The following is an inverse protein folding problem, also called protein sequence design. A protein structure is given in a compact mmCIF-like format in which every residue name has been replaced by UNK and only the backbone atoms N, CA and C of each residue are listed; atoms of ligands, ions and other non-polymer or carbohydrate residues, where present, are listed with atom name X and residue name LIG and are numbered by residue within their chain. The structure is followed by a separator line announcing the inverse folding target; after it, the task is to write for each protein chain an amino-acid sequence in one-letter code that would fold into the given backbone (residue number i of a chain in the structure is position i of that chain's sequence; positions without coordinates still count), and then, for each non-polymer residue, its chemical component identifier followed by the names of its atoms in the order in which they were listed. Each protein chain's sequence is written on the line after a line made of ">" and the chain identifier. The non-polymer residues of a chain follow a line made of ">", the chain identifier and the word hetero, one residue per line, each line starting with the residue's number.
data_IF_753571967117
#
_entry.id   IF_753571967117
#
_cell.length_a   1.000
_cell.length_b   1.000
_cell.length_c   1.000
_cell.angle_alpha   90.00
_cell.angle_beta   90.00
_cell.angle_gamma   90.00
#
_symmetry.space_group_name_H-M   'P 1'
#
loop_
_entity.id
_entity.type
_entity.pdbx_description
1 polymer ?
#
# COMPACT_ATOMS: atom_id res chain seq x y z
N UNK A 1 -19.76 2.87 -22.57
CA UNK A 1 -18.68 3.46 -21.73
C UNK A 1 -19.01 3.67 -20.67
N UNK A 2 -18.22 2.32 -19.34
CA UNK A 2 -18.37 2.80 -18.12
C UNK A 2 -17.10 3.84 -17.76
N UNK A 3 -17.89 5.12 -17.34
CA UNK A 3 -17.22 6.18 -17.14
C UNK A 3 -16.28 5.56 -15.35
N UNK A 4 -14.98 5.05 -15.07
CA UNK A 4 -14.33 4.52 -14.01
C UNK A 4 -14.00 6.03 -13.13
N UNK A 5 -15.06 6.41 -12.25
CA UNK A 5 -14.76 7.82 -11.26
C UNK A 5 -13.87 7.13 -10.33
N UNK A 6 -11.95 7.38 -10.44
CA UNK A 6 -11.36 6.97 -9.42
C UNK A 6 -11.03 8.25 -8.64
N UNK A 7 -11.69 8.75 -7.73
CA UNK A 7 -11.94 10.03 -7.22
C UNK A 7 -10.67 9.90 -6.70
N UNK A 8 -9.75 10.77 -7.10
CA UNK A 8 -7.98 11.01 -6.86
C UNK A 8 -8.50 12.36 -5.89
N UNK A 9 -8.07 12.49 -4.98
CA UNK A 9 -8.32 13.38 -3.44
C UNK A 9 -7.58 14.67 -3.87
N UNK A 10 -6.85 15.41 -4.16
CA UNK A 10 -6.02 16.31 -3.50
C UNK A 10 -6.08 16.93 -2.35
N UNK A 11 -5.19 16.26 -1.45
CA UNK A 11 -5.34 17.09 -0.24
C UNK A 11 -4.62 17.81 0.09
N UNK A 12 -4.87 19.25 -0.28
CA UNK A 12 -4.32 20.44 -0.13
C UNK A 12 -5.30 21.14 -0.06
N UNK A 13 -6.74 21.29 -0.13
CA UNK A 13 -8.19 21.51 0.45
C UNK A 13 -8.80 21.03 1.05
N UNK A 14 -8.54 20.93 2.34
CA UNK A 14 -9.69 21.21 3.20
C UNK A 14 -9.81 19.50 4.36
N UNK A 15 -9.64 20.03 5.74
CA UNK A 15 -9.81 19.70 6.96
C UNK A 15 -11.03 18.62 7.04
N UNK A 16 -12.44 19.07 6.55
CA UNK A 16 -13.14 18.61 6.33
C UNK A 16 -14.17 17.54 5.58
N UNK A 17 -13.45 16.87 4.84
CA UNK A 17 -14.04 15.59 3.84
C UNK A 17 -13.73 14.20 4.79
N UNK A 18 -14.02 14.19 6.09
CA UNK A 18 -14.51 12.72 6.62
C UNK A 18 -14.92 12.33 5.63
N UNK A 19 -14.59 11.25 5.17
CA UNK A 19 -15.18 9.85 4.35
C UNK A 19 -16.54 9.88 4.94
N UNK A 20 -17.54 9.72 4.35
CA UNK A 20 -18.86 9.21 4.76
C UNK A 20 -18.64 7.60 5.01
N UNK A 21 -18.01 7.11 5.63
CA UNK A 21 -17.75 5.70 6.16
C UNK A 21 -19.02 4.41 6.64
N UNK A 22 -20.32 5.66 6.04
CA UNK A 22 -21.37 4.99 6.53
C UNK A 22 -22.15 3.59 6.15
N UNK A 23 -21.46 3.06 5.54
CA UNK A 23 -21.95 1.78 4.13
C UNK A 23 -20.97 1.63 3.44
N UNK A 24 -20.96 -0.06 3.88
CA UNK A 24 -20.44 -1.03 3.04
C UNK A 24 -18.82 -1.20 3.66
N UNK A 25 -17.65 -2.20 3.04
CA UNK A 25 -16.64 -2.46 3.06
C UNK A 25 -15.72 -1.70 3.10
N UNK A 26 -14.71 -0.79 4.17
CA UNK A 26 -14.05 0.15 3.67
C UNK A 26 -12.49 0.01 3.21
N UNK A 27 -12.11 0.41 1.98
CA UNK A 27 -10.94 0.25 1.10
C UNK A 27 -9.73 1.17 1.24
N UNK A 28 -8.74 1.25 1.88
CA UNK A 28 -8.05 2.37 2.17
C UNK A 28 -6.69 1.61 0.67
N UNK A 29 -6.41 2.59 0.16
CA UNK A 29 -5.43 2.08 -1.00
C UNK A 29 -4.10 3.07 -1.05
N UNK A 30 -2.97 2.81 -0.55
CA UNK A 30 -1.69 3.75 -0.56
C UNK A 30 -0.43 3.24 -1.71
N UNK A 31 -0.77 4.32 -2.50
CA UNK A 31 0.47 4.40 -3.46
C UNK A 31 2.25 4.63 -3.10
N UNK A 32 2.80 3.98 -2.91
CA UNK A 32 4.10 4.04 -2.46
C UNK A 32 5.19 4.04 -3.89
N UNK A 33 4.72 4.45 -4.79
CA UNK A 33 5.47 4.75 -5.95
C UNK A 33 5.20 6.37 -6.69
N UNK A 34 6.32 7.03 -6.88
CA UNK A 34 6.22 8.19 -7.15
C UNK A 34 6.03 8.52 -8.61
N UNK A 35 5.72 7.00 -9.01
CA UNK A 35 5.16 7.40 -10.39
C UNK A 35 3.23 6.56 -10.56
N UNK A 36 2.65 8.10 -10.47
CA UNK A 36 1.00 7.62 -10.71
C UNK A 36 0.30 7.01 -11.70
N UNK A 37 1.67 6.99 -12.63
CA UNK A 37 0.96 5.63 -13.66
C UNK A 37 1.67 4.89 -14.20
N UNK A 38 2.68 4.32 -13.27
CA UNK A 38 3.90 3.40 -13.11
C UNK A 38 3.24 2.01 -12.62
N UNK A 39 3.79 0.68 -12.83
CA UNK A 39 3.15 -0.49 -12.52
C UNK A 39 2.60 -0.76 -11.47
N UNK A 40 3.34 -0.45 -10.52
CA UNK A 40 2.42 -0.30 -9.31
C UNK A 40 1.27 0.36 -8.84
N UNK A 41 1.40 1.43 -9.49
CA UNK A 41 0.12 2.08 -9.46
C UNK A 41 -0.73 1.83 -10.22
N UNK A 42 -0.54 0.84 -11.29
CA UNK A 42 -1.53 0.58 -12.22
C UNK A 42 -1.98 -0.88 -11.95
N UNK A 43 -1.40 -2.10 -11.09
CA UNK A 43 -1.70 -2.83 -10.22
C UNK A 43 -2.97 -2.68 -9.39
N UNK A 44 -2.47 -1.78 -8.77
CA UNK A 44 -3.21 -0.94 -7.41
C UNK A 44 -4.53 -0.39 -7.75
N UNK A 45 -4.64 0.06 -9.30
CA UNK A 45 -5.96 0.58 -9.41
C UNK A 45 -6.95 -0.69 -9.87
N UNK A 46 -6.13 -2.01 -9.94
CA UNK A 46 -6.61 -2.98 -10.56
C UNK A 46 -7.69 -3.59 -9.63
N UNK A 47 -6.34 -3.68 -8.51
CA UNK A 47 -7.17 -3.65 -7.00
C UNK A 47 -7.94 -3.36 -6.56
N UNK A 48 -8.28 -1.82 -6.71
CA UNK A 48 -9.61 -0.81 -6.32
C UNK A 48 -10.21 -1.47 -6.93
N UNK A 49 -10.08 -1.83 -8.61
CA UNK A 49 -11.62 -2.11 -9.65
C UNK A 49 -12.36 -3.38 -8.67
N UNK A 50 -11.33 -4.19 -8.25
CA UNK A 50 -11.79 -5.71 -7.86
C UNK A 50 -12.90 -5.34 -6.24
N UNK A 51 -11.70 -4.49 -5.55
CA UNK A 51 -12.37 -4.16 -4.38
C UNK A 51 -13.94 -3.31 -4.75
N UNK A 52 -13.89 -2.40 -5.17
CA UNK A 52 -15.34 -2.25 -6.20
C UNK A 52 -16.11 -3.38 -6.28
N UNK A 53 -16.29 -3.69 -6.79
CA UNK A 53 -16.90 -4.97 -7.65
C UNK A 53 -17.21 -5.57 -6.83
N UNK A 54 -16.53 -6.03 -5.71
CA UNK A 54 -17.41 -6.78 -4.63
C UNK A 54 -18.16 -5.54 -3.40
N UNK A 55 -18.72 -4.44 -4.08
CA UNK A 55 -19.26 -3.10 -3.05
C UNK A 55 -18.60 -2.44 -2.30
N UNK A 56 -17.47 -2.57 -2.15
CA UNK A 56 -16.73 -1.86 -1.13
C UNK A 56 -16.72 -0.28 -1.59
N UNK A 57 -16.36 0.32 -0.57
CA UNK A 57 -15.88 1.83 -0.76
C UNK A 57 -14.45 1.91 -0.95
N UNK A 58 -13.66 2.46 -2.04
CA UNK A 58 -12.35 2.64 -1.97
C UNK A 58 -11.90 3.84 -1.78
N UNK A 59 -10.59 4.15 -1.75
CA UNK A 59 -10.14 5.39 -1.64
C UNK A 59 -8.17 5.35 -1.95
N UNK A 60 -7.51 6.04 -2.61
CA UNK A 60 -6.76 5.90 -3.10
C UNK A 60 -6.19 7.34 -2.95
N UNK A 61 -4.67 7.13 -1.95
CA UNK A 61 -3.65 8.03 -1.61
C UNK A 61 -2.48 7.71 -2.54
N UNK A 62 -2.05 8.95 -2.94
CA UNK A 62 -0.60 8.54 -3.37
C UNK A 62 0.58 9.46 -2.44
N UNK A 63 1.49 8.21 -1.45
CA UNK A 63 2.24 8.47 -0.46
C UNK A 63 3.16 9.53 -0.85
N UNK A 64 3.76 10.37 -2.25
CA UNK A 64 4.48 11.06 -2.82
C UNK A 64 4.26 12.34 -2.51
N UNK A 65 2.57 12.53 -3.01
CA UNK A 65 1.80 14.07 -2.60
C UNK A 65 1.82 14.57 -1.26
N UNK A 66 2.22 13.90 -0.28
CA UNK A 66 1.86 14.25 1.04
C UNK A 66 3.48 14.45 1.89
N UNK A 67 3.52 15.34 2.22
CA UNK A 67 5.08 15.93 2.87
C UNK A 67 4.96 15.49 4.54
N UNK A 68 5.53 14.01 5.07
CA UNK A 68 5.64 13.20 5.94
C UNK A 68 7.12 12.65 6.44
N UNK A 69 7.67 12.56 7.28
CA UNK A 69 8.46 11.94 7.59
C UNK A 69 8.22 10.32 8.50
N UNK A 70 9.30 9.29 8.51
CA UNK A 70 9.44 8.14 9.47
C UNK A 70 8.87 8.30 11.15
N UNK A 71 9.31 7.34 11.83
CA UNK A 71 8.84 6.77 13.17
C UNK A 71 10.50 8.00 13.42
N UNK A 72 10.04 9.00 14.34
CA UNK A 72 11.25 9.63 15.05
C UNK A 72 11.56 8.97 16.44
N UNK A 73 10.91 8.17 16.92
CA UNK A 73 11.43 7.19 18.07
C UNK A 73 10.84 7.76 19.30
N UNK A 74 10.18 9.06 19.30
CA UNK A 74 9.27 9.79 20.45
C UNK A 74 8.95 8.68 21.72
N UNK A 75 8.45 7.18 21.32
CA UNK A 75 7.60 6.54 22.16
C UNK A 75 6.57 7.35 22.75
N UNK A 76 5.71 8.15 22.37
CA UNK A 76 4.39 8.92 22.70
C UNK A 76 3.30 7.98 22.64
N UNK A 77 3.59 7.28 21.53
CA UNK A 77 2.36 5.72 21.23
C UNK A 77 2.61 4.83 22.66
N UNK A 78 3.53 4.81 23.30
CA UNK A 78 3.28 3.81 24.37
C UNK A 78 3.39 4.52 25.69
N UNK A 79 3.05 5.34 25.66
CA UNK A 79 3.09 6.24 27.44
C UNK A 79 1.46 5.90 27.95
N UNK A 80 1.64 5.21 28.85
CA UNK A 80 0.77 4.96 29.55
C UNK A 80 -0.57 6.54 30.13
N UNK A 81 -1.54 6.30 29.77
CA UNK A 81 -2.78 7.32 29.86
C UNK A 81 -2.20 8.52 28.82
N UNK A 82 -1.20 8.55 28.01
CA UNK A 82 -0.51 9.78 27.25
C UNK A 82 -1.76 9.63 26.16
N UNK A 83 -2.19 10.93 26.06
CA UNK A 83 -2.56 11.11 24.62
C UNK A 83 -2.88 10.91 23.17
N UNK A 84 -1.57 10.40 23.12
CA UNK A 84 -1.44 9.25 21.70
C UNK A 84 -0.97 7.71 22.03
N UNK A 85 -1.60 7.41 23.20
CA UNK A 85 -1.55 5.87 24.00
C UNK A 85 -2.06 5.16 22.43
N UNK A 86 -1.59 4.15 21.90
CA UNK A 86 -1.35 3.52 20.59
C UNK A 86 -1.47 4.14 19.10
N UNK A 87 -1.40 5.17 19.41
CA UNK A 87 -1.35 6.10 17.59
C UNK A 87 0.09 7.04 17.99
N UNK A 88 0.39 7.48 16.43
CA UNK A 88 1.33 8.57 16.29
C UNK A 88 1.12 9.49 16.75
N UNK A 89 1.81 10.24 17.40
CA UNK A 89 1.64 11.47 18.32
C UNK A 89 2.46 12.50 16.90
N UNK A 90 3.31 12.59 16.22
CA UNK A 90 3.58 13.31 15.48
C UNK A 90 2.31 13.75 14.34
N UNK A 91 2.19 15.41 14.42
CA UNK A 91 1.11 15.37 13.81
C UNK A 91 1.89 16.57 11.76
N UNK A 92 1.40 15.73 10.89
CA UNK A 92 2.02 16.14 9.62
C UNK A 92 1.03 15.37 8.49
N UNK A 93 1.27 15.74 7.03
CA UNK A 93 0.59 15.11 6.10
C UNK A 93 0.34 13.74 6.27
N UNK A 94 0.63 12.57 7.19
CA UNK A 94 0.51 11.63 7.14
C UNK A 94 -0.55 11.18 8.38
N UNK A 95 -0.67 12.44 8.98
CA UNK A 95 -2.09 11.81 10.39
C UNK A 95 -3.18 11.41 10.03
N UNK A 96 -3.98 12.32 9.17
CA UNK A 96 -5.49 11.92 8.69
C UNK A 96 -4.97 9.88 8.03
N UNK A 97 -4.00 10.19 7.14
CA UNK A 97 -3.84 8.69 6.55
C UNK A 97 -3.78 7.68 7.62
N UNK A 98 -3.38 7.56 8.52
CA UNK A 98 -2.39 6.38 9.89
C UNK A 98 -4.13 6.97 10.67
N UNK A 99 -4.65 7.72 10.54
CA UNK A 99 -6.21 7.30 11.36
C UNK A 99 -7.13 6.60 10.20
N UNK A 100 -6.99 7.14 9.12
CA UNK A 100 -8.04 6.38 7.98
C UNK A 100 -7.60 4.90 7.81
N UNK A 101 -6.27 5.08 7.91
CA UNK A 101 -5.87 3.28 7.77
C UNK A 101 -6.32 2.53 8.87
N UNK A 102 -5.95 2.99 10.38
CA UNK A 102 -6.91 2.13 11.28
C UNK A 102 -8.38 1.43 11.07
N UNK A 103 -8.90 2.35 10.87
CA UNK A 103 -10.51 2.61 10.51
C UNK A 103 -10.84 2.08 9.33
N UNK A 104 -10.22 1.54 8.20
CA UNK A 104 -10.09 0.72 7.35
C UNK A 104 -10.31 -1.13 7.47
N UNK A 105 -11.34 -1.55 6.43
CA UNK A 105 -11.34 -2.95 6.70
C UNK A 105 -10.57 -3.48 6.12
N UNK A 106 -9.70 -2.92 4.90
CA UNK A 106 -8.97 -3.29 4.21
C UNK A 106 -7.85 -2.14 3.59
N UNK A 107 -6.58 -3.04 3.52
CA UNK A 107 -5.61 -2.10 3.35
C UNK A 107 -4.53 -2.22 2.34
N UNK A 108 -4.73 -1.65 1.05
CA UNK A 108 -3.90 -1.67 -0.13
C UNK A 108 -3.03 -0.94 -0.27
N UNK A 109 -1.50 -2.04 -0.40
CA UNK A 109 -0.57 -1.53 -0.47
C UNK A 109 0.31 -1.52 -1.61
N UNK A 110 0.83 -0.63 -2.27
CA UNK A 110 1.38 -1.02 -3.90
C UNK A 110 2.95 -0.03 -3.55
N UNK A 111 3.86 -0.64 -3.53
CA UNK A 111 5.42 0.01 -4.23
C UNK A 111 6.04 -0.84 -5.37
N UNK A 112 6.98 -0.30 -6.04
CA UNK A 112 8.49 -0.54 -6.31
C UNK A 112 9.30 -0.91 -5.62
N UNK A 113 10.35 -1.64 -5.78
CA UNK A 113 11.32 -2.46 -4.55
C UNK A 113 12.78 -1.69 -5.08
N UNK A 114 13.13 -1.15 -4.26
CA UNK A 114 14.53 -0.44 -4.07
C UNK A 114 15.41 -0.79 -3.40
N UNK A 115 16.32 -1.55 -3.80
CA UNK A 115 17.48 -2.03 -2.52
C UNK A 115 16.77 -2.91 -1.77
N UNK A 116 16.31 -3.94 -2.33
CA UNK A 116 15.62 -5.16 -0.95
C UNK A 116 14.55 -4.25 0.36
N UNK A 117 14.17 -3.46 -0.20
CA UNK A 117 12.89 -2.81 0.55
C UNK A 117 12.01 -2.44 -0.36
N UNK A 118 10.39 -1.83 0.04
CA UNK A 118 9.82 -1.00 -0.52
C UNK A 118 10.33 0.55 -0.54
N UNK A 119 9.49 1.96 -1.01
CA UNK A 119 9.88 2.76 -1.20
C UNK A 119 9.96 3.58 0.33
N UNK A 120 10.96 4.33 0.65
CA UNK A 120 11.12 5.20 1.77
C UNK A 120 9.81 6.00 2.30
N UNK A 121 9.16 6.47 1.23
CA UNK A 121 7.71 6.88 1.77
C UNK A 121 6.74 5.88 2.13
N UNK A 122 6.68 4.25 1.58
CA UNK A 122 6.12 3.57 1.85
C UNK A 122 6.60 3.03 3.31
N UNK A 123 7.51 2.80 3.41
CA UNK A 123 8.43 2.49 4.85
C UNK A 123 8.06 2.88 5.81
N UNK A 124 8.44 4.53 5.62
CA UNK A 124 7.95 5.56 6.83
C UNK A 124 6.06 5.50 7.14
N UNK A 125 5.47 5.37 6.23
CA UNK A 125 4.40 5.00 6.43
C UNK A 125 4.15 3.53 7.80
N UNK A 126 4.70 2.63 7.06
CA UNK A 126 4.56 1.71 7.63
C UNK A 126 5.01 1.31 9.19
N UNK A 127 6.32 2.02 9.22
CA UNK A 127 6.91 2.37 11.19
C UNK A 127 6.38 3.21 11.52
N UNK A 128 5.52 4.48 11.30
CA UNK A 128 4.62 5.05 12.39
C UNK A 128 2.92 4.23 11.87
N UNK A 129 2.74 3.31 10.81
CA UNK A 129 1.61 2.41 11.22
C UNK A 129 1.54 1.41 12.23
N UNK A 130 2.84 0.42 12.11
CA UNK A 130 2.94 -1.01 12.80
C UNK A 130 3.65 -0.39 14.08
N UNK A 131 4.24 0.17 14.48
CA UNK A 131 4.72 0.73 15.77
C UNK A 131 3.65 1.46 17.00
N UNK A 132 2.34 2.16 16.33
CA UNK A 132 2.13 2.39 17.20
C UNK A 132 1.13 1.21 17.88
N UNK A 133 0.42 -0.17 17.20
CA UNK A 133 -0.37 -0.98 16.98
C UNK A 133 0.17 -1.82 17.92
N UNK A 134 1.22 -2.04 18.35
CA UNK A 134 1.82 -3.04 19.20
C UNK A 134 1.78 -2.50 20.60
N UNK A 135 2.28 -3.40 21.90
CA UNK A 135 2.77 -3.21 22.78
C UNK A 135 3.88 -4.32 23.27
N UNK A 136 4.44 -3.46 24.27
CA UNK A 136 6.00 -3.98 24.88
C UNK A 136 5.76 -4.82 26.17
N UNK A 137 4.48 -5.03 26.36
CA UNK A 137 3.46 -6.03 27.37
C UNK A 137 3.83 -7.62 26.95
N UNK A 138 4.09 -8.27 28.38
CA UNK A 138 3.69 -9.71 28.17
C UNK A 138 2.71 -10.35 26.99
N UNK A 139 1.75 -9.75 27.46
CA UNK A 139 0.12 -10.10 26.68
C UNK A 139 0.46 -9.84 24.95
N UNK A 140 1.43 -8.83 24.89
CA UNK A 140 1.65 -7.86 23.55
C UNK A 140 0.40 -7.97 22.21
N UNK A 141 -0.60 -6.91 23.15
CA UNK A 141 -1.92 -6.92 22.69
C UNK A 141 -1.80 -6.00 21.47
N UNK A 142 -2.52 -6.11 20.67
CA UNK A 142 -2.88 -5.43 19.11
C UNK A 142 -3.84 -3.65 19.82
N UNK A 143 -3.26 -2.83 20.06
CA UNK A 143 -3.98 -1.67 20.02
C UNK A 143 -5.10 -0.75 19.21
N UNK A 144 -5.37 -1.10 17.99
CA UNK A 144 -6.08 -1.05 17.28
C UNK A 144 -7.05 -1.76 17.49
N UNK A 145 -8.27 -1.13 16.81
CA UNK A 145 -9.75 -1.52 17.40
C UNK A 145 -10.02 -2.61 16.65
N UNK A 146 -9.47 -3.11 15.58
CA UNK A 146 -9.52 -4.65 15.05
C UNK A 146 -8.48 -5.22 13.72
N UNK A 147 -8.30 -5.91 13.58
CA UNK A 147 -7.52 -6.14 12.78
C UNK A 147 -7.91 -6.21 11.40
N UNK A 148 -7.35 -5.94 10.73
CA UNK A 148 -7.43 -5.28 8.91
C UNK A 148 -6.76 -6.29 7.80
N UNK A 149 -7.24 -6.43 6.52
CA UNK A 149 -7.00 -7.04 5.79
C UNK A 149 -6.12 -7.04 5.28
N UNK A 150 -4.75 -6.82 4.56
CA UNK A 150 -3.79 -6.50 3.85
C UNK A 150 -3.64 -6.72 2.57
N UNK A 151 -3.59 -5.97 1.65
CA UNK A 151 -3.35 -6.71 0.26
C UNK A 151 -1.99 -5.76 -0.39
N UNK A 152 -0.63 -6.27 -0.46
CA UNK A 152 0.39 -5.69 -0.52
C UNK A 152 0.81 -6.38 -2.14
N UNK A 153 1.57 -5.35 -2.68
CA UNK A 153 1.78 -4.95 -4.46
C UNK A 153 3.25 -5.10 -4.38
N UNK A 154 3.84 -5.69 -5.27
CA UNK A 154 4.82 -5.20 -5.47
C UNK A 154 5.26 -5.34 -6.64
N UNK A 155 6.31 -4.50 -7.55
CA UNK A 155 6.77 -4.52 -8.92
C UNK A 155 8.24 -4.18 -8.70
N UNK A 156 9.10 -5.18 -9.80
CA UNK A 156 10.37 -5.22 -9.74
C UNK A 156 11.24 -4.67 -10.87
N UNK A 157 12.24 -4.17 -11.23
CA UNK A 157 12.63 -4.71 -12.15
C UNK A 157 13.88 -5.97 -12.43
N UNK A 158 13.56 -6.50 -11.39
CA UNK A 158 14.62 -7.94 -11.48
C UNK A 158 13.78 -9.35 -11.22
N UNK A 159 14.42 -10.47 -11.82
CA UNK A 159 13.35 -11.47 -11.45
C UNK A 159 12.80 -11.77 -9.82
N UNK A 160 11.50 -12.51 -9.79
CA UNK A 160 10.89 -12.00 -8.43
C UNK A 160 10.96 -12.74 -7.49
N UNK A 161 11.91 -13.81 -7.68
CA UNK A 161 12.46 -15.03 -6.69
C UNK A 161 13.91 -14.24 -5.97
N UNK A 162 14.47 -13.29 -6.78
CA UNK A 162 15.56 -12.70 -5.77
C UNK A 162 14.72 -11.75 -4.59
N UNK A 163 13.56 -11.50 -5.01
CA UNK A 163 13.01 -10.80 -3.35
C UNK A 163 12.11 -11.40 -2.57
N UNK A 164 12.01 -12.87 -2.74
CA UNK A 164 10.72 -13.92 -2.26
C UNK A 164 11.13 -13.94 -0.86
N UNK A 165 11.92 -13.94 -0.19
CA UNK A 165 12.16 -13.69 1.42
C UNK A 165 11.72 -12.28 2.39
N UNK A 166 12.64 -11.39 1.43
CA UNK A 166 12.12 -10.16 1.84
C UNK A 166 10.24 -9.75 1.81
N UNK A 167 9.42 -10.65 0.41
CA UNK A 167 7.84 -10.00 0.48
C UNK A 167 7.61 -11.20 1.29
N UNK A 168 7.77 -11.94 1.85
CA UNK A 168 7.66 -13.30 3.33
C UNK A 168 7.80 -12.64 4.23
N UNK A 169 9.09 -12.43 4.63
CA UNK A 169 9.09 -10.99 5.76
C UNK A 169 8.41 -10.75 5.78
N UNK A 170 8.12 -8.84 5.21
CA UNK A 170 6.99 -8.16 5.66
C UNK A 170 5.52 -8.65 5.81
N UNK A 171 5.31 -9.37 4.38
CA UNK A 171 4.15 -10.31 4.99
C UNK A 171 3.85 -10.65 6.18
N UNK A 172 4.67 -11.57 6.96
CA UNK A 172 4.68 -12.22 8.11
C UNK A 172 4.75 -11.18 9.12
N UNK A 173 5.30 -9.81 9.07
CA UNK A 173 5.17 -9.16 9.84
C UNK A 173 3.59 -8.00 10.28
N UNK A 174 3.59 -8.17 8.86
CA UNK A 174 2.29 -7.52 9.00
C UNK A 174 1.01 -8.11 9.29
N UNK A 175 1.21 -9.48 9.12
CA UNK A 175 0.29 -10.25 9.58
C UNK A 175 0.27 -10.45 10.88
N UNK A 176 1.47 -10.43 11.43
CA UNK A 176 1.61 -10.81 12.99
C UNK A 176 0.87 -9.54 13.26
N UNK A 177 1.36 -7.99 13.07
CA UNK A 177 0.92 -6.90 13.84
C UNK A 177 -0.27 -6.43 13.72
N UNK A 178 -0.83 -6.59 11.98
CA UNK A 178 -2.37 -5.50 11.69
C UNK A 178 -3.30 -6.89 11.50
N UNK A 179 -3.38 -8.09 10.73
CA UNK A 179 -3.83 -8.88 10.47
C UNK A 179 -3.85 -9.65 8.93
N UNK A 180 -4.56 -10.40 8.73
CA UNK A 180 -4.57 -11.21 7.56
C UNK A 180 -3.82 -10.67 6.09
N UNK A 181 -2.47 -10.89 5.74
CA UNK A 181 -2.32 -10.43 4.82
C UNK A 181 -1.45 -10.88 3.59
N UNK A 182 -1.62 -11.00 2.32
CA UNK A 182 -1.34 -11.36 1.35
C UNK A 182 -0.96 -10.64 0.39
N UNK A 183 0.19 -10.71 -0.82
CA UNK A 183 0.37 -9.90 -1.65
C UNK A 183 0.60 -10.60 -2.83
N UNK A 184 0.84 -9.80 -4.12
CA UNK A 184 1.10 -9.88 -5.89
C UNK A 184 2.04 -9.07 -6.27
N UNK A 185 2.78 -9.86 -6.78
CA UNK A 185 4.14 -9.04 -7.77
C UNK A 185 3.83 -9.15 -8.96
N UNK A 186 4.64 -8.06 -9.68
CA UNK A 186 5.28 -8.32 -10.99
C UNK A 186 6.50 -8.19 -11.05
N UNK A 187 7.22 -9.01 -11.43
CA UNK A 187 8.41 -8.95 -11.84
C UNK A 187 9.26 -8.41 -12.91
N UNK A 188 10.55 -8.34 -13.15
CA UNK A 188 11.02 -7.88 -14.48
C UNK A 188 10.06 -6.66 -15.31
N UNK A 189 9.11 -6.01 -15.08
CA UNK A 189 8.83 -4.97 -15.35
C UNK A 189 9.33 -3.61 -16.47
N UNK A 190 8.48 -3.55 -17.34
CA UNK A 190 8.56 -2.31 -17.73
C UNK A 190 9.16 -0.98 -17.40
N UNK A 191 10.55 -0.91 -17.75
CA UNK A 191 10.67 0.65 -16.73
C UNK A 191 10.50 1.71 -17.54
N UNK A 192 10.96 1.91 -18.99
CA UNK A 192 11.42 3.38 -19.66
C UNK A 192 10.69 2.98 -20.78
N UNK A 193 9.88 4.28 -21.46
CA UNK A 193 9.25 4.51 -22.75
C UNK A 193 10.09 4.06 -23.80
N UNK A 194 11.63 4.37 -23.66
CA UNK A 194 12.68 4.22 -24.80
C UNK A 194 13.90 4.07 -24.22
N UNK A 195 14.38 2.58 -24.22
CA UNK A 195 15.54 2.46 -23.39
C UNK A 195 16.95 2.85 -23.66
N UNK A 196 16.77 3.13 -25.24
CA UNK A 196 18.07 3.87 -25.62
C UNK A 196 18.57 5.11 -25.61
N UNK A 197 18.12 5.74 -24.80
CA UNK A 197 17.85 7.08 -23.98
C UNK A 197 18.46 7.00 -22.91
N UNK A 198 18.71 5.79 -22.17
CA UNK A 198 19.30 5.46 -20.67
C UNK A 198 20.46 4.72 -20.64
N UNK A 199 21.62 4.73 -19.85
CA UNK A 199 21.89 3.66 -19.67
C UNK A 199 21.58 2.52 -19.20
N UNK A 200 21.32 1.65 -19.29
CA UNK A 200 20.09 0.33 -20.01
C UNK A 200 20.47 -0.41 -20.50
N UNK A 201 21.79 -0.98 -21.00
CA UNK A 201 22.29 -1.95 -22.25
C UNK A 201 21.92 -3.39 -21.24
N UNK A 202 22.12 -3.25 -20.15
CA UNK A 202 22.12 -4.92 -19.49
C UNK A 202 20.95 -5.09 -19.72
N UNK A 203 19.40 -4.57 -20.55
CA UNK A 203 18.22 -5.22 -20.51
C UNK A 203 17.91 -5.58 -21.63
N UNK A 204 17.67 -6.10 -22.10
CA UNK A 204 16.74 -6.64 -23.57
C UNK A 204 15.30 -5.76 -23.91
N UNK A 205 15.32 -5.05 -24.07
CA UNK A 205 14.38 -3.99 -24.35
C UNK A 205 12.82 -4.77 -24.83
N UNK A 206 13.20 -5.64 -25.95
CA UNK A 206 12.41 -5.98 -26.96
C UNK A 206 11.69 -7.19 -26.29
N UNK A 207 12.62 -8.35 -25.23
CA UNK A 207 12.02 -8.98 -24.30
C UNK A 207 11.32 -8.75 -22.84
N UNK A 208 11.64 -7.08 -22.49
CA UNK A 208 10.62 -6.64 -21.71
C UNK A 208 9.03 -6.07 -22.40
N UNK A 209 9.46 -5.24 -23.38
CA UNK A 209 8.30 -5.07 -23.74
C UNK A 209 7.47 -6.33 -24.15
N UNK A 210 7.73 -7.80 -24.73
CA UNK A 210 6.56 -8.58 -24.69
C UNK A 210 6.61 -9.29 -23.55
N UNK A 211 7.09 -8.95 -22.29
CA UNK A 211 6.86 -9.43 -21.00
C UNK A 211 5.42 -8.49 -21.26
N UNK A 212 5.69 -7.07 -20.93
CA UNK A 212 4.81 -6.24 -20.60
C UNK A 212 3.64 -6.17 -21.33
N UNK A 213 3.69 -6.66 -22.65
CA UNK A 213 2.47 -6.76 -23.24
C UNK A 213 1.36 -8.26 -22.60
N UNK A 214 2.42 -9.77 -22.72
CA UNK A 214 1.79 -10.51 -22.14
C UNK A 214 1.59 -11.26 -21.48
N UNK A 215 2.66 -10.92 -19.69
CA UNK A 215 2.37 -10.81 -18.65
C UNK A 215 2.07 -9.92 -17.95
N UNK A 216 2.73 -8.59 -17.78
CA UNK A 216 1.86 -7.90 -17.10
C UNK A 216 0.10 -7.84 -17.25
N UNK A 217 -0.39 -7.82 -17.39
CA UNK A 217 -2.11 -7.81 -17.87
C UNK A 217 -2.46 -8.96 -16.92
N UNK A 218 -1.94 -10.46 -16.68
CA UNK A 218 -2.17 -11.15 -16.05
C UNK A 218 -1.90 -10.90 -14.54
N UNK A 219 -0.72 -10.38 -14.40
CA UNK A 219 -0.64 -9.38 -13.01
C UNK A 219 -1.14 -8.70 -12.66
N UNK A 220 -1.91 -7.73 -13.26
CA UNK A 220 -2.65 -7.05 -12.93
C UNK A 220 -4.24 -7.67 -13.05
N UNK A 221 -4.31 -8.81 -13.28
CA UNK A 221 -5.79 -9.49 -12.91
C UNK A 221 -5.76 -10.77 -11.49
N UNK A 222 -4.10 -10.26 -11.53
CA UNK A 222 -3.78 -11.24 -9.95
C UNK A 222 -4.21 -10.37 -8.92
N UNK A 223 -3.60 -8.94 -8.99
CA UNK A 223 -4.18 -7.68 -8.45
C UNK A 223 -5.78 -7.20 -8.04
N UNK A 224 -6.20 -7.89 -9.43
CA UNK A 224 -7.68 -7.09 -8.85
C UNK A 224 -8.56 -8.73 -8.45
N UNK A 225 -8.38 -10.18 -8.42
CA UNK A 225 -8.95 -10.56 -7.98
C UNK A 225 -8.48 -10.90 -6.05
N UNK A 226 -7.20 -10.44 -5.99
CA UNK A 226 -6.99 -10.04 -4.79
C UNK A 226 -7.92 -8.80 -3.90
N UNK A 227 -7.41 -7.62 -4.68
CA UNK A 227 -8.83 -6.85 -4.26
C UNK A 227 -10.48 -6.89 -3.93
N UNK A 228 -10.84 -8.01 -5.14
CA UNK A 228 -12.29 -8.22 -4.87
C UNK A 228 -12.04 -9.09 -3.79
N UNK A 229 -11.57 -10.62 -3.76
CA UNK A 229 -11.00 -11.24 -2.42
C UNK A 229 -11.31 -10.90 -1.00
N UNK A 230 -10.24 -9.63 -0.63
CA UNK A 230 -10.19 -8.99 0.63
C UNK A 230 -11.55 -7.78 0.69
N UNK A 231 -11.86 -7.72 -0.06
CA UNK A 231 -13.05 -6.76 0.44
C UNK A 231 -14.62 -7.30 -0.09
N UNK A 232 -14.27 -8.96 -0.36
CA UNK A 232 -15.52 -9.84 0.14
C UNK A 232 -16.19 -9.81 1.40
N UNK A 233 -17.35 -9.30 1.74
CA UNK A 233 -18.04 -9.82 2.96
C UNK A 233 -17.92 -11.32 2.97
N UNK A 234 -17.47 -11.97 4.13
CA UNK A 234 -17.87 -13.59 4.35
C UNK A 234 -18.98 -13.57 4.77
#
# INVERSE_FOLDING_TARGET
>A
MITTDVVEVDIRENTANIWDWSKGMKVLALNGSARKNGNSATMLKHAIKGAKMAGAETKLINLFDLNYKGCTGCVSCKLLGGRSFGRCARRDGLTTVLTEAIESDVLLLASPIYFNDVTGMLRSFLERFWFPAITYTKERKLLYPKRIKVGMIFTTNAPSEFYTDFYNGLVRTSSWIIGDTEYVTAADTWQFDDYSKYAADMFDAAAKKRRHEEVFPVECRKAYEMGKRLAATG
#
